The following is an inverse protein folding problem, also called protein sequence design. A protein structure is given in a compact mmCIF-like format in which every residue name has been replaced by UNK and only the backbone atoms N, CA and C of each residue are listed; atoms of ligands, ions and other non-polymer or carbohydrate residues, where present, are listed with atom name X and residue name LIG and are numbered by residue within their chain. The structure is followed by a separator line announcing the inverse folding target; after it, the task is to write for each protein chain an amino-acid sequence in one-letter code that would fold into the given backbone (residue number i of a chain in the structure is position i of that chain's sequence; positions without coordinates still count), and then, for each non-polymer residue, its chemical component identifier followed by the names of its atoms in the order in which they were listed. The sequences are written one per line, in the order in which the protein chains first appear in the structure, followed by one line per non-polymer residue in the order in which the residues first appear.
data_IF_318390325274
#
_entry.id   IF_318390325274
#
_cell.length_a   1.000
_cell.length_b   1.000
_cell.length_c   1.000
_cell.angle_alpha   90.00
_cell.angle_beta   90.00
_cell.angle_gamma   90.00
#
_symmetry.space_group_name_H-M   'P 1'
#
loop_
_entity.id
_entity.type
_entity.pdbx_description
1 polymer ?
#
# COMPACT_ATOMS: atom_id res chain seq x y z
N UNK A 1 5.99 3.22 22.30
CA UNK A 1 6.46 1.85 22.51
C UNK A 1 6.67 1.56 20.74
N UNK A 2 7.72 0.49 20.36
CA UNK A 2 7.69 0.12 19.21
C UNK A 2 7.12 -1.16 18.56
N UNK A 3 6.18 -1.25 17.69
CA UNK A 3 5.50 -1.88 16.98
C UNK A 3 6.29 -2.62 16.02
N UNK A 4 5.94 -4.29 16.14
CA UNK A 4 6.26 -5.16 14.83
C UNK A 4 5.22 -5.80 14.09
N UNK A 5 5.36 -6.61 13.07
CA UNK A 5 4.61 -7.46 13.12
C UNK A 5 4.98 -8.61 13.43
N UNK A 6 3.77 -9.66 13.54
CA UNK A 6 3.90 -10.67 13.98
C UNK A 6 4.34 -11.84 13.32
N UNK A 7 4.71 -12.94 13.36
CA UNK A 7 5.41 -13.72 12.57
C UNK A 7 4.51 -14.47 11.76
N UNK A 8 2.96 -14.11 11.96
CA UNK A 8 1.80 -14.84 11.25
C UNK A 8 1.27 -13.61 9.94
N UNK A 9 1.77 -12.64 10.62
CA UNK A 9 1.41 -11.42 9.72
C UNK A 9 2.83 -11.61 8.85
N UNK A 10 3.77 -11.35 9.07
CA UNK A 10 4.54 -11.84 8.07
C UNK A 10 4.50 -12.73 7.11
N UNK A 11 4.33 -13.91 7.42
CA UNK A 11 3.92 -15.42 6.40
C UNK A 11 2.60 -15.15 5.17
N UNK A 12 1.89 -13.93 6.18
CA UNK A 12 0.62 -13.30 5.55
C UNK A 12 1.10 -12.35 3.82
N UNK A 13 2.06 -11.60 4.67
CA UNK A 13 2.31 -10.89 3.57
C UNK A 13 3.19 -11.28 2.48
N UNK A 14 4.42 -11.95 2.31
CA UNK A 14 5.12 -12.95 2.03
C UNK A 14 4.22 -13.57 0.91
N UNK A 15 3.27 -14.38 1.47
CA UNK A 15 2.57 -14.85 0.42
C UNK A 15 1.75 -13.98 -0.49
N UNK A 16 1.06 -12.79 -0.06
CA UNK A 16 0.75 -11.86 -0.63
C UNK A 16 1.32 -10.90 -1.85
N UNK A 17 2.41 -10.45 -1.29
CA UNK A 17 3.25 -9.33 -1.19
C UNK A 17 3.33 -8.99 -3.25
N UNK A 18 3.83 -10.40 -3.53
CA UNK A 18 4.09 -10.51 -4.94
C UNK A 18 3.21 -11.16 -5.72
N UNK A 19 2.68 -10.77 -6.80
CA UNK A 19 1.21 -11.36 -7.44
C UNK A 19 1.79 -12.47 -8.22
N UNK A 20 1.02 -13.20 -8.60
CA UNK A 20 1.76 -14.74 -9.37
C UNK A 20 1.48 -14.71 -10.76
N UNK A 21 1.31 -13.60 -11.38
CA UNK A 21 1.62 -12.87 -12.97
C UNK A 21 2.03 -11.77 -12.72
N UNK A 22 3.35 -11.80 -13.90
CA UNK A 22 4.27 -10.05 -13.67
C UNK A 22 3.61 -9.45 -14.54
N UNK A 23 3.17 -7.86 -14.38
CA UNK A 23 3.02 -7.30 -15.28
C UNK A 23 4.23 -6.26 -15.42
N UNK A 24 4.36 -5.93 -16.69
CA UNK A 24 5.31 -4.64 -17.12
C UNK A 24 4.69 -3.78 -18.38
N UNK A 25 5.60 -2.99 -17.76
CA UNK A 25 4.46 -1.27 -18.35
C UNK A 25 5.61 -1.14 -19.09
N UNK A 26 4.75 -0.20 -20.37
CA UNK A 26 5.93 0.24 -21.47
C UNK A 26 5.01 0.83 -22.28
N UNK A 27 5.66 1.82 -22.65
CA UNK A 27 5.69 2.71 -23.80
C UNK A 27 5.30 2.57 -24.98
N UNK A 28 4.46 3.70 -26.16
CA UNK A 28 4.16 2.76 -27.86
C UNK A 28 5.66 2.30 -28.64
N UNK A 29 6.76 3.44 -28.10
CA UNK A 29 7.71 3.41 -28.57
C UNK A 29 8.72 2.20 -28.57
N UNK A 30 8.35 1.44 -27.33
CA UNK A 30 9.12 -0.01 -26.52
C UNK A 30 8.39 -1.30 -27.74
N UNK A 31 6.94 -1.03 -28.06
CA UNK A 31 6.71 -2.05 -29.04
C UNK A 31 7.11 -2.59 -29.67
N UNK A 32 8.16 -2.18 -31.02
CA UNK A 32 8.55 -3.09 -31.59
C UNK A 32 10.19 -4.06 -30.97
N UNK A 33 10.46 -3.91 -30.08
CA UNK A 33 11.74 -4.29 -29.76
C UNK A 33 10.67 -5.80 -28.66
N UNK A 34 9.81 -5.89 -28.71
CA UNK A 34 8.97 -7.03 -28.15
C UNK A 34 7.99 -7.81 -29.58
N UNK A 35 7.88 -7.41 -29.96
CA UNK A 35 6.53 -8.26 -31.54
C UNK A 35 6.78 -9.66 -31.76
N UNK A 36 8.15 -9.95 -31.60
CA UNK A 36 8.19 -11.31 -31.89
C UNK A 36 8.05 -11.97 -30.53
N UNK A 37 7.85 -11.30 -29.27
CA UNK A 37 7.44 -12.00 -27.90
C UNK A 37 5.91 -11.98 -27.42
N UNK A 38 5.66 -10.72 -27.88
CA UNK A 38 4.25 -10.68 -27.51
C UNK A 38 2.96 -11.19 -27.30
N UNK A 39 2.52 -12.07 -28.87
CA UNK A 39 1.68 -12.79 -28.77
C UNK A 39 1.84 -14.09 -28.41
N UNK A 40 2.44 -14.64 -27.19
CA UNK A 40 2.50 -15.44 -26.04
C UNK A 40 2.07 -14.55 -25.13
N UNK A 41 1.50 -13.36 -24.68
CA UNK A 41 0.97 -12.80 -23.63
C UNK A 41 0.02 -11.67 -24.12
N UNK A 42 -0.69 -11.09 -22.87
CA UNK A 42 -1.70 -10.06 -22.93
C UNK A 42 -1.25 -9.15 -23.14
N UNK A 43 -1.09 -7.96 -24.37
CA UNK A 43 -0.64 -6.67 -24.25
C UNK A 43 -1.87 -5.87 -24.32
N UNK A 44 -2.36 -5.08 -23.21
CA UNK A 44 -3.81 -4.40 -22.63
C UNK A 44 -3.66 -3.02 -22.61
N UNK A 45 -3.91 -2.45 -23.51
CA UNK A 45 -3.85 -1.11 -23.13
C UNK A 45 -4.38 -0.17 -22.02
N UNK A 46 -3.30 0.90 -21.52
CA UNK A 46 -3.42 0.95 -19.92
C UNK A 46 -4.94 1.56 -19.46
N UNK A 47 -5.76 2.46 -20.63
CA UNK A 47 -7.00 3.27 -20.31
C UNK A 47 -8.14 1.43 -19.73
N UNK A 48 -7.73 0.47 -21.06
CA UNK A 48 -8.60 -0.95 -20.40
C UNK A 48 -7.98 -1.82 -19.06
N UNK A 49 -6.54 -1.29 -19.02
CA UNK A 49 -6.26 -2.24 -17.82
C UNK A 49 -6.38 -2.11 -16.41
N UNK A 50 -6.74 -0.75 -16.53
CA UNK A 50 -7.23 0.45 -14.89
C UNK A 50 -9.16 0.43 -15.27
N UNK A 51 -9.51 -0.15 -16.10
CA UNK A 51 -10.82 -0.04 -15.85
C UNK A 51 -11.33 -1.73 -16.18
N UNK A 52 -10.29 -3.15 -16.25
CA UNK A 52 -10.64 -4.25 -16.09
C UNK A 52 -10.40 -4.26 -14.76
N UNK A 53 -11.67 -5.12 -13.99
CA UNK A 53 -12.15 -5.47 -12.45
C UNK A 53 -11.04 -6.65 -11.83
N UNK A 54 -10.36 -7.21 -12.75
CA UNK A 54 -9.31 -8.63 -11.95
C UNK A 54 -8.07 -7.68 -11.98
N UNK A 55 -7.88 -6.04 -12.36
CA UNK A 55 -6.15 -6.03 -12.70
C UNK A 55 -6.56 -4.97 -11.52
N UNK A 56 -7.66 -3.76 -11.54
CA UNK A 56 -8.01 -3.03 -10.85
C UNK A 56 -8.35 -3.32 -8.96
N UNK A 57 -7.86 -4.68 -9.08
CA UNK A 57 -7.84 -5.03 -7.67
C UNK A 57 -6.93 -4.55 -6.89
N UNK A 58 -7.16 -4.67 -5.39
CA UNK A 58 -6.30 -3.19 -4.38
C UNK A 58 -5.08 -3.98 -4.21
N UNK A 59 -4.93 -4.97 -4.35
CA UNK A 59 -3.56 -5.85 -3.84
C UNK A 59 -3.21 -5.67 -5.03
N UNK A 60 -2.95 -6.20 -6.15
CA UNK A 60 -2.15 -5.42 -7.14
C UNK A 60 -1.77 -4.03 -7.54
N UNK A 61 -2.89 -3.18 -6.88
CA UNK A 61 -2.09 -2.08 -7.08
C UNK A 61 -1.21 -1.55 -5.92
N UNK A 62 -1.81 -2.18 -5.07
CA UNK A 62 0.00 -2.02 -3.62
C UNK A 62 1.17 -2.87 -4.30
N UNK A 63 0.57 -3.61 -4.86
CA UNK A 63 1.93 -4.21 -5.13
C UNK A 63 3.10 -3.36 -6.06
N UNK A 64 2.29 -3.19 -7.02
CA UNK A 64 2.91 -2.56 -8.43
C UNK A 64 2.86 -0.98 -8.02
N UNK A 65 2.62 -0.33 -6.86
CA UNK A 65 2.51 0.76 -6.71
C UNK A 65 1.56 1.79 -8.04
N UNK A 66 0.30 1.10 -8.45
CA UNK A 66 -0.04 2.07 -9.76
C UNK A 66 -0.10 3.61 -9.58
N UNK A 67 -0.58 4.30 -8.18
CA UNK A 67 -0.46 5.16 -8.40
C UNK A 67 1.05 6.25 -8.32
N UNK A 68 2.07 5.53 -8.33
CA UNK A 68 3.47 5.81 -8.47
C UNK A 68 4.05 5.46 -10.23
N UNK A 69 3.44 5.31 -10.95
CA UNK A 69 3.66 4.29 -12.14
C UNK A 69 3.85 5.90 -13.62
N UNK A 70 4.57 5.56 -14.29
CA UNK A 70 4.57 6.99 -15.27
C UNK A 70 3.63 7.44 -16.16
N UNK A 71 3.38 8.61 -16.05
CA UNK A 71 2.31 8.99 -16.88
C UNK A 71 2.13 8.38 -18.67
N UNK A 72 3.64 8.06 -18.74
CA UNK A 72 4.56 7.63 -19.89
C UNK A 72 4.09 5.96 -20.08
N UNK A 73 3.42 5.42 -19.42
CA UNK A 73 3.18 3.88 -20.06
C UNK A 73 1.72 3.98 -21.05
N UNK A 74 1.85 3.17 -22.12
CA UNK A 74 0.76 3.63 -22.58
C UNK A 74 -0.06 1.73 -22.92
N UNK A 75 0.59 0.54 -22.32
CA UNK A 75 0.45 -0.53 -22.23
C UNK A 75 0.95 -1.47 -21.22
N UNK A 76 0.30 -2.57 -20.57
CA UNK A 76 0.76 -3.22 -19.70
C UNK A 76 0.73 -4.80 -20.32
N UNK A 77 1.57 -4.81 -20.21
CA UNK A 77 2.02 -6.74 -20.55
C UNK A 77 1.50 -7.41 -19.35
N UNK A 78 0.83 -8.65 -19.15
CA UNK A 78 0.62 -9.51 -18.77
C UNK A 78 1.14 -10.65 -18.86
N UNK A 79 1.95 -11.17 -18.24
CA UNK A 79 2.82 -12.31 -18.08
C UNK A 79 2.85 -13.35 -17.50
N UNK A 80 3.33 -14.75 -17.67
CA UNK A 80 2.92 -16.08 -17.08
C UNK A 80 4.38 -15.65 -16.34
N UNK A 81 4.88 -16.16 -14.88
CA UNK A 81 6.18 -15.70 -14.11
C UNK A 81 7.50 -16.72 -14.95
N UNK A 82 7.02 -17.53 -16.15
CA UNK A 82 8.15 -17.96 -16.88
C UNK A 82 8.45 -17.15 -17.74
N UNK A 83 7.78 -16.26 -18.58
CA UNK A 83 8.07 -15.61 -19.85
C UNK A 83 8.83 -14.57 -19.96
N UNK A 84 9.32 -14.14 -18.75
CA UNK A 84 10.56 -12.99 -18.88
C UNK A 84 11.65 -13.81 -18.97
N UNK A 85 11.90 -15.20 -18.56
CA UNK A 85 13.21 -16.03 -18.22
C UNK A 85 13.29 -16.81 -19.75
N UNK A 86 11.94 -16.92 -20.39
CA UNK A 86 12.21 -17.33 -22.09
C UNK A 86 12.67 -16.24 -22.96
N UNK A 87 12.67 -14.45 -22.54
CA UNK A 87 13.04 -13.56 -23.40
C UNK A 87 14.79 -13.67 -23.64
N UNK A 88 15.34 -13.43 -25.15
CA UNK A 88 16.65 -13.13 -25.23
C UNK A 88 17.35 -11.91 -23.91
N UNK A 89 18.12 -12.43 -24.05
CA UNK A 89 19.32 -11.85 -22.79
C UNK A 89 19.42 -10.17 -23.00
N UNK A 90 19.14 -9.76 -24.19
CA UNK A 90 19.41 -8.17 -24.63
C UNK A 90 17.72 -7.60 -23.90
N UNK A 91 16.82 -8.61 -24.96
CA UNK A 91 15.14 -8.35 -24.63
C UNK A 91 14.64 -7.96 -22.95
N UNK A 92 15.56 -8.85 -22.35
CA UNK A 92 15.07 -9.32 -20.76
C UNK A 92 15.64 -7.78 -20.22
N UNK A 93 17.26 -7.43 -20.55
CA UNK A 93 17.81 -6.77 -19.81
C UNK A 93 17.26 -5.09 -20.31
N UNK A 94 16.33 -4.71 -21.50
CA UNK A 94 16.08 -3.95 -21.71
C UNK A 94 14.31 -3.68 -21.30
N UNK A 95 13.80 -4.87 -21.20
CA UNK A 95 12.50 -4.50 -20.29
C UNK A 95 12.73 -4.60 -19.06
N UNK A 96 13.68 -5.22 -18.38
CA UNK A 96 13.72 -4.74 -16.94
C UNK A 96 14.15 -3.07 -16.97
N UNK A 97 15.04 -2.57 -17.62
CA UNK A 97 15.44 -1.05 -17.48
C UNK A 97 14.24 -0.06 -18.07
N UNK A 98 13.25 -0.93 -18.43
CA UNK A 98 12.00 0.06 -19.01
C UNK A 98 11.28 0.13 -17.67
N UNK A 99 10.74 -0.81 -17.07
CA UNK A 99 10.28 -1.48 -15.89
C UNK A 99 10.71 0.02 -14.71
N UNK A 100 12.19 -0.24 -14.45
CA UNK A 100 12.85 0.99 -13.08
C UNK A 100 12.35 2.36 -14.08
N UNK A 101 12.48 2.70 -15.54
CA UNK A 101 11.81 3.96 -16.24
C UNK A 101 10.53 4.50 -16.02
N UNK A 102 9.93 3.34 -15.46
CA UNK A 102 8.39 3.65 -15.37
C UNK A 102 7.58 3.54 -14.06
N UNK A 103 8.59 3.67 -13.27
CA UNK A 103 8.49 3.61 -11.77
C UNK A 103 7.51 2.65 -11.20
N UNK A 104 7.77 1.60 -11.75
CA UNK A 104 6.98 0.06 -11.43
C UNK A 104 7.11 0.18 -9.92
N UNK A 105 6.43 -0.61 -9.36
CA UNK A 105 6.49 -1.34 -8.01
C UNK A 105 6.91 -2.44 -8.09
N UNK A 106 7.87 -2.98 -6.85
CA UNK A 106 8.49 -4.38 -6.99
C UNK A 106 9.35 -4.00 -7.39
N UNK A 107 10.61 -3.27 -7.92
CA UNK A 107 11.52 -2.98 -7.82
C UNK A 107 12.28 -2.39 -6.25
N UNK A 108 13.27 -2.60 -6.15
CA UNK A 108 14.31 -2.54 -4.73
C UNK A 108 15.67 -2.25 -4.59
N UNK A 109 16.18 -1.10 -4.22
CA UNK A 109 17.69 -1.40 -4.36
C UNK A 109 18.21 -2.67 -3.76
N UNK A 110 19.13 -2.97 -3.93
CA UNK A 110 20.18 -4.41 -3.86
C UNK A 110 20.32 -4.30 -2.30
N UNK A 111 20.59 -2.93 -1.77
CA UNK A 111 21.20 -3.11 -0.52
C UNK A 111 19.67 -3.28 0.51
N UNK A 112 18.29 -3.60 0.25
CA UNK A 112 17.55 -4.00 0.73
C UNK A 112 17.77 -5.77 1.09
N UNK A 113 18.44 -5.91 0.80
CA UNK A 113 18.14 -7.88 0.22
C UNK A 113 19.35 -8.07 1.88
N UNK A 114 19.19 -8.84 2.48
CA UNK A 114 20.19 -9.73 3.69
C UNK A 114 21.54 -9.91 3.12
N UNK A 115 21.37 -10.82 2.14
CA UNK A 115 21.60 -11.47 1.33
C UNK A 115 21.44 -11.51 -0.13
N UNK A 116 22.62 -11.73 -0.81
CA UNK A 116 22.59 -11.33 -2.52
C UNK A 116 23.15 -13.47 -3.62
N UNK A 117 22.25 -13.75 -3.34
CA UNK A 117 22.10 -15.15 -4.07
C UNK A 117 22.63 -14.81 -5.92
N UNK A 118 23.68 -15.30 -6.29
CA UNK A 118 23.45 -15.11 -8.05
C UNK A 118 22.58 -14.70 -8.69
N UNK A 119 21.81 -15.65 -8.38
CA UNK A 119 20.36 -15.69 -9.54
C UNK A 119 19.22 -14.17 -8.94
N UNK A 120 19.89 -13.59 -7.99
CA UNK A 120 19.04 -12.40 -7.65
C UNK A 120 19.95 -11.25 -8.96
N UNK A 121 20.89 -11.23 -9.38
CA UNK A 121 21.45 -10.41 -10.36
C UNK A 121 20.53 -10.92 -11.60
N UNK A 122 19.93 -11.61 -11.73
CA UNK A 122 19.35 -12.31 -13.73
C UNK A 122 18.63 -11.00 -13.77
N UNK A 123 18.02 -10.62 -12.75
CA UNK A 123 16.73 -9.18 -12.64
C UNK A 123 17.56 -7.98 -12.41
N UNK A 124 18.90 -7.79 -12.26
CA UNK A 124 19.62 -6.61 -11.92
C UNK A 124 19.58 -5.10 -13.07
N UNK A 125 19.22 -4.48 -12.68
CA UNK A 125 18.91 -3.15 -13.05
C UNK A 125 20.11 -1.65 -12.83
N UNK A 126 21.14 -1.60 -13.27
CA UNK A 126 21.92 -0.43 -12.55
C UNK A 126 21.35 0.94 -13.06
N UNK A 127 20.63 1.97 -12.20
CA UNK A 127 21.10 3.20 -12.34
C UNK A 127 21.82 3.99 -11.96
N UNK A 128 22.20 4.76 -12.79
CA UNK A 128 23.85 5.55 -12.08
C UNK A 128 24.12 4.89 -11.55
N UNK A 129 24.75 5.24 -10.13
CA UNK A 129 25.97 4.04 -8.58
C UNK A 129 25.05 3.01 -8.08
N UNK A 130 23.47 3.65 -7.93
CA UNK A 130 22.96 2.52 -7.85
C UNK A 130 22.47 0.73 -8.28
N UNK A 131 22.10 0.10 -8.12
CA UNK A 131 21.89 -0.95 -8.35
C UNK A 131 20.34 -1.38 -7.85
N UNK A 132 19.53 -2.07 -8.79
CA UNK A 132 18.12 -1.89 -8.62
C UNK A 132 18.01 -3.21 -8.88
N UNK A 133 16.88 -4.23 -7.90
CA UNK A 133 16.19 -5.40 -8.90
C UNK A 133 15.14 -5.20 -8.53
N UNK A 134 14.65 -5.81 -10.15
CA UNK A 134 13.54 -5.97 -10.79
C UNK A 134 12.91 -7.21 -10.70
N UNK A 135 11.95 -7.18 -8.79
CA UNK A 135 11.45 -8.46 -8.40
C UNK A 135 10.06 -9.03 -9.52
N UNK A 136 10.05 -10.42 -9.79
CA UNK A 136 9.06 -11.05 -10.25
C UNK A 136 8.97 -12.03 -9.60
N UNK A 137 7.60 -12.74 -10.04
CA UNK A 137 6.98 -13.71 -9.66
C UNK A 137 7.72 -15.20 -9.30
N UNK A 138 8.70 -15.07 -10.11
CA UNK A 138 9.83 -15.99 -10.51
C UNK A 138 10.88 -16.36 -9.20
N UNK A 139 10.98 -14.88 -9.28
CA UNK A 139 12.32 -14.72 -8.71
C UNK A 139 11.93 -14.57 -7.17
N UNK A 140 10.62 -13.86 -7.11
CA UNK A 140 10.04 -14.01 -5.21
C UNK A 140 10.01 -15.57 -5.03
N UNK A 141 9.65 -16.45 -5.65
CA UNK A 141 9.57 -17.92 -5.45
C UNK A 141 10.34 -18.27 -4.63
N UNK A 142 11.88 -18.19 -5.93
CA UNK A 142 13.00 -18.71 -5.02
C UNK A 142 13.72 -18.25 -3.98
N UNK A 143 13.72 -17.18 -3.57
CA UNK A 143 13.98 -16.37 -2.40
C UNK A 143 14.06 -17.23 -1.22
N UNK A 144 14.71 -17.49 -0.12
CA UNK A 144 14.22 -18.76 0.90
C UNK A 144 13.81 -17.45 1.69
N UNK A 145 13.00 -17.82 2.31
CA UNK A 145 11.95 -16.86 3.34
C UNK A 145 12.49 -15.87 4.20
N UNK A 146 14.01 -16.97 5.03
CA UNK A 146 14.37 -15.37 6.01
C UNK A 146 15.20 -14.33 4.95
N UNK A 147 14.80 -14.02 3.45
CA UNK A 147 15.21 -12.91 2.86
C UNK A 147 13.94 -12.20 2.44
N UNK A 148 13.06 -13.14 2.03
CA UNK A 148 11.62 -12.69 2.22
C UNK A 148 11.27 -11.39 3.43
N UNK A 149 11.27 -12.12 4.47
CA UNK A 149 11.18 -11.92 5.77
C UNK A 149 11.90 -10.44 6.05
N UNK A 150 13.23 -10.51 5.72
CA UNK A 150 13.80 -9.35 5.94
C UNK A 150 13.71 -8.20 4.87
N UNK A 151 13.46 -8.35 3.41
CA UNK A 151 13.16 -7.73 2.41
C UNK A 151 11.67 -6.70 3.27
N UNK A 152 10.76 -7.89 3.45
CA UNK A 152 9.36 -7.31 3.64
C UNK A 152 9.44 -6.62 4.92
N UNK A 153 10.50 -6.79 6.04
CA UNK A 153 10.29 -5.82 7.32
C UNK A 153 11.32 -4.25 6.93
N UNK A 154 12.28 -4.16 6.29
CA UNK A 154 12.83 -3.56 5.75
C UNK A 154 12.13 -2.07 5.33
N UNK A 155 11.11 -2.91 3.64
CA UNK A 155 10.08 -1.90 2.87
C UNK A 155 9.26 -1.75 3.69
N UNK A 156 8.37 -2.35 4.83
CA UNK A 156 7.43 -2.15 5.40
C UNK A 156 7.67 -0.48 6.11
N UNK A 157 8.93 -0.70 6.79
CA UNK A 157 9.88 0.74 8.17
C UNK A 157 9.72 1.83 6.81
N UNK A 158 9.38 1.39 5.45
CA UNK A 158 9.59 2.92 4.02
C UNK A 158 8.19 3.50 4.35
N UNK A 159 6.89 2.45 4.80
CA UNK A 159 5.72 3.10 4.77
C UNK A 159 5.30 3.99 6.04
N UNK A 160 5.53 3.52 7.19
CA UNK A 160 5.37 4.31 8.22
C UNK A 160 6.53 3.82 9.26
N UNK A 161 6.61 4.84 10.52
CA UNK A 161 7.67 4.73 11.50
C UNK A 161 6.47 3.42 12.53
N UNK A 162 6.94 2.88 12.95
CA UNK A 162 7.24 1.82 14.12
C UNK A 162 6.99 1.97 15.47
N UNK A 163 6.98 3.28 15.55
CA UNK A 163 6.43 4.17 16.89
C UNK A 163 4.80 4.18 17.18
N UNK A 164 4.59 4.15 18.42
CA UNK A 164 3.25 4.01 18.51
C UNK A 164 2.90 4.94 19.98
N UNK A 165 2.43 5.19 20.40
CA UNK A 165 1.53 5.39 21.90
C UNK A 165 1.08 4.22 22.53
N UNK A 166 1.24 4.01 23.70
CA UNK A 166 0.87 2.53 24.66
C UNK A 166 -1.10 3.27 24.21
N UNK A 167 -1.57 1.82 24.43
CA UNK A 167 -3.03 1.46 24.05
C UNK A 167 -3.29 1.47 25.32
N UNK A 168 -4.72 2.78 25.71
CA UNK A 168 -5.15 3.12 26.83
C UNK A 168 -6.02 2.02 27.57
N UNK A 169 -5.94 1.75 29.17
CA UNK A 169 -6.75 0.44 29.51
C UNK A 169 -8.38 0.72 29.31
N UNK A 170 -9.01 2.48 29.21
CA UNK A 170 -10.20 2.34 29.10
C UNK A 170 -11.01 2.12 27.63
N UNK A 171 -9.69 1.65 26.28
CA UNK A 171 -9.68 1.60 25.08
C UNK A 171 -11.05 0.46 25.19
N UNK A 172 -12.30 0.31 24.07
CA UNK A 172 -13.14 -0.56 23.99
C UNK A 172 -12.47 -1.91 23.95
N UNK A 173 -12.51 -3.52 24.15
CA UNK A 173 -11.86 -4.23 23.51
C UNK A 173 -11.76 -4.96 22.16
N UNK A 174 -12.62 -4.01 21.73
CA UNK A 174 -13.22 -4.45 20.22
C UNK A 174 -11.85 -3.36 19.34
N UNK A 175 -11.49 -2.13 19.94
CA UNK A 175 -10.59 -1.11 19.20
C UNK A 175 -9.38 -1.73 19.45
N UNK A 176 -9.16 -2.29 21.24
CA UNK A 176 -7.86 -2.72 21.27
C UNK A 176 -6.95 -4.03 20.44
N UNK A 177 -8.08 -5.24 20.04
CA UNK A 177 -7.92 -6.20 19.38
C UNK A 177 -6.86 -5.35 17.96
N UNK A 178 -7.10 -4.40 17.52
CA UNK A 178 -6.99 -3.81 16.34
C UNK A 178 -5.67 -2.42 16.47
N UNK A 179 -5.68 -1.88 17.98
CA UNK A 179 -4.89 -1.25 18.10
C UNK A 179 -3.40 -1.46 18.24
N UNK A 180 -2.32 -0.75 17.39
CA UNK A 180 -0.91 -1.12 17.81
C UNK A 180 -0.24 -2.66 16.74
N UNK A 181 -1.27 -2.63 15.92
CA UNK A 181 -0.91 -3.74 15.10
C UNK A 181 -1.19 -3.79 13.75
N UNK A 182 -0.44 -4.84 12.47
CA UNK A 182 -0.91 -4.20 11.30
C UNK A 182 -1.93 -5.27 10.66
N UNK A 183 -2.42 -4.86 9.85
CA UNK A 183 -3.56 -5.79 8.50
C UNK A 183 -2.32 -6.84 8.47
N UNK A 184 -3.11 -7.69 7.61
CA UNK A 184 -2.43 -9.23 7.24
C UNK A 184 -2.83 -8.90 5.75
N UNK A 185 -3.61 -7.93 5.18
CA UNK A 185 -4.28 -7.77 3.79
C UNK A 185 -4.30 -6.72 3.74
N UNK A 186 -4.17 -6.14 2.38
CA UNK A 186 -4.24 -4.30 2.12
C UNK A 186 -5.98 -4.44 1.76
N UNK A 187 -6.18 -2.99 1.61
CA UNK A 187 -7.27 -2.58 1.20
C UNK A 187 -8.35 -2.35 2.75
N UNK A 188 -7.86 -2.58 3.48
CA UNK A 188 -8.08 -1.17 4.50
C UNK A 188 -7.33 0.16 4.49
N UNK A 189 -8.04 0.89 4.67
CA UNK A 189 -7.42 2.20 4.83
C UNK A 189 -7.74 3.37 5.93
N UNK A 190 -7.69 4.65 6.03
CA UNK A 190 -8.20 4.98 6.98
C UNK A 190 -9.50 5.52 7.44
N UNK A 191 -10.31 5.26 6.71
CA UNK A 191 -11.95 5.76 6.36
C UNK A 191 -13.00 4.38 7.01
N UNK A 192 -12.05 3.33 6.60
CA UNK A 192 -12.21 2.35 6.84
C UNK A 192 -12.15 1.78 9.04
N UNK A 193 -10.69 2.05 8.97
CA UNK A 193 -10.24 2.40 10.43
C UNK A 193 -11.81 2.95 11.56
N UNK A 194 -11.45 4.15 10.73
CA UNK A 194 -12.37 5.48 11.71
C UNK A 194 -13.76 4.92 11.53
N UNK A 195 -14.45 3.99 10.72
CA UNK A 195 -15.65 3.94 10.56
C UNK A 195 -16.08 2.16 11.72
N UNK A 196 -14.90 1.67 11.42
CA UNK A 196 -14.87 0.56 12.55
C UNK A 196 -14.81 1.06 14.01
N UNK A 197 -13.81 1.89 14.44
CA UNK A 197 -14.33 2.60 15.60
C UNK A 197 -15.16 3.40 16.13
N UNK A 198 -15.66 3.80 15.35
CA UNK A 198 -17.43 4.69 15.65
C UNK A 198 -18.54 3.92 15.20
N UNK A 199 -18.31 2.87 14.74
CA UNK A 199 -19.58 1.60 14.53
C UNK A 199 -19.42 0.34 15.31
N UNK A 200 -18.16 -0.02 16.11
CA UNK A 200 -17.86 -1.74 16.26
C UNK A 200 -17.84 -2.27 15.71
N UNK A 201 -18.11 -2.08 14.36
CA UNK A 201 -18.53 -3.17 14.18
C UNK A 201 -16.95 -3.98 12.91
N UNK A 202 -16.59 -4.68 13.47
CA UNK A 202 -15.63 -5.95 13.00
C UNK A 202 -15.37 -5.68 11.96
N UNK A 203 -16.00 -6.57 10.86
CA UNK A 203 -15.98 -6.64 9.35
C UNK A 203 -15.81 -5.46 8.37
N UNK A 204 -15.89 -4.08 9.20
CA UNK A 204 -15.77 -3.07 8.33
C UNK A 204 -14.16 -2.11 8.47
N UNK A 205 -13.27 -2.91 9.43
CA UNK A 205 -11.83 -2.55 9.15
C UNK A 205 -10.91 -2.91 8.43
N UNK A 206 -11.53 -3.93 7.77
CA UNK A 206 -10.82 -4.89 6.29
C UNK A 206 -11.21 -4.48 5.60
N UNK A 207 -12.32 -3.11 5.64
CA UNK A 207 -13.33 -2.99 3.62
C UNK A 207 -12.26 -1.80 3.09
N UNK A 208 -12.45 -1.45 2.15
CA UNK A 208 -11.75 -0.12 1.11
C UNK A 208 -13.13 0.74 1.20
N UNK A 209 -12.95 1.61 2.23
CA UNK A 209 -13.96 2.50 2.35
C UNK A 209 -13.56 3.74 1.13
N UNK A 210 -14.44 4.26 0.45
CA UNK A 210 -14.62 5.60 -0.05
C UNK A 210 -14.88 6.21 0.53
N UNK A 211 -14.52 7.82 0.08
CA UNK A 211 -14.90 9.42 0.83
C UNK A 211 -16.78 9.61 0.80
N UNK A 212 -17.20 9.36 -0.40
CA UNK A 212 -18.70 9.38 -0.23
C UNK A 212 -19.59 8.37 0.67
N UNK A 213 -19.00 6.89 0.95
CA UNK A 213 -19.25 6.22 1.47
C UNK A 213 -19.09 6.56 3.01
N UNK A 214 -17.94 6.87 3.43
CA UNK A 214 -17.67 7.25 5.07
C UNK A 214 -18.61 8.92 4.99
N UNK A 215 -18.43 9.52 4.31
CA UNK A 215 -19.45 10.50 4.55
C UNK A 215 -20.71 9.87 4.74
N UNK A 216 -21.86 9.87 3.81
CA UNK A 216 -22.87 9.01 4.34
C UNK A 216 -23.58 8.31 5.34
N UNK A 217 -22.11 7.76 5.60
CA UNK A 217 -21.74 6.52 7.09
C UNK A 217 -22.04 7.92 8.44
N UNK A 218 -21.10 8.59 8.22
CA UNK A 218 -21.12 9.92 9.14
C UNK A 218 -22.17 10.80 9.44
N UNK A 219 -22.34 10.79 8.72
CA UNK A 219 -23.99 12.12 8.65
C UNK A 219 -25.40 11.15 9.45
N UNK A 220 -25.02 10.12 9.39
CA UNK A 220 -26.22 9.22 10.62
C UNK A 220 -26.21 9.05 11.80
N UNK A 221 -25.15 8.99 12.22
CA UNK A 221 -23.64 8.50 13.59
C UNK A 221 -23.38 10.34 14.16
N UNK A 222 -23.13 10.99 13.37
CA UNK A 222 -22.33 12.30 13.95
C UNK A 222 -22.87 13.49 13.20
N UNK A 223 -22.18 14.47 13.62
CA UNK A 223 -23.05 15.87 12.86
C UNK A 223 -21.26 16.60 13.39
N UNK A 224 -21.46 17.72 11.71
CA UNK A 224 -20.28 18.49 11.84
C UNK A 224 -20.31 19.81 13.34
N UNK A 225 -19.50 19.91 13.75
CA UNK A 225 -19.48 20.49 14.77
C UNK A 225 -18.33 21.78 14.83
N UNK A 226 -18.60 22.87 15.32
CA UNK A 226 -17.43 24.31 14.70
C UNK A 226 -17.04 24.64 15.87
N UNK A 227 -15.83 23.91 16.58
CA UNK A 227 -15.24 23.87 17.63
C UNK A 227 -13.84 22.91 16.93
N UNK A 228 -12.63 23.90 18.04
CA UNK A 228 -11.26 23.12 17.80
C UNK A 228 -11.15 21.95 18.79
N UNK A 229 -11.88 22.07 20.39
CA UNK A 229 -12.05 21.10 20.90
C UNK A 229 -12.42 19.55 21.03
N UNK A 230 -10.97 18.99 20.85
CA UNK A 230 -11.85 17.50 20.56
C UNK A 230 -11.98 16.34 21.94
N UNK A 231 -13.05 15.67 22.12
CA UNK A 231 -13.61 15.31 23.18
C UNK A 231 -13.86 13.57 22.33
N UNK A 232 -13.47 12.60 23.35
CA UNK A 232 -13.60 11.43 23.14
C UNK A 232 -14.74 10.58 21.67
N UNK A 233 -14.58 10.06 21.07
CA UNK A 233 -15.72 10.11 20.32
C UNK A 233 -15.87 10.40 19.13
N UNK A 234 -15.34 11.64 18.89
CA UNK A 234 -14.80 12.59 17.57
C UNK A 234 -14.48 12.31 16.98
N UNK A 235 -14.56 12.26 15.81
CA UNK A 235 -14.08 11.82 13.91
C UNK A 235 -13.28 13.51 13.59
N UNK A 236 -11.58 13.31 13.66
CA UNK A 236 -11.30 14.41 12.92
C UNK A 236 -10.84 13.90 11.26
N UNK A 237 -11.54 14.62 10.40
CA UNK A 237 -11.32 14.79 9.10
C UNK A 237 -10.41 15.43 8.57
N UNK A 238 -9.47 15.10 7.44
CA UNK A 238 -9.40 16.18 6.96
C UNK A 238 -9.65 16.11 5.16
N UNK A 239 -9.45 17.45 5.09
CA UNK A 239 -10.25 17.81 3.68
C UNK A 239 -9.43 18.64 2.52
N UNK A 240 -9.37 18.09 1.33
CA UNK A 240 -9.19 19.31 0.36
C UNK A 240 -9.74 20.17 -0.01
N UNK A 241 -9.15 21.38 -0.62
CA UNK A 241 -9.83 22.38 -0.92
C UNK A 241 -11.13 22.20 -1.66
N UNK A 242 -11.14 21.16 -2.39
CA UNK A 242 -12.49 21.00 -3.05
C UNK A 242 -13.47 19.82 -2.37
N UNK A 243 -13.03 19.76 -0.97
CA UNK A 243 -14.32 18.95 -0.16
C UNK A 243 -13.65 17.82 -0.19
N UNK A 244 -12.93 17.27 -0.88
CA UNK A 244 -12.66 15.71 -0.89
C UNK A 244 -11.69 15.19 0.66
N UNK A 245 -12.45 13.97 1.37
CA UNK A 245 -11.73 13.78 2.68
C UNK A 245 -10.54 12.90 1.93
N UNK A 246 -9.25 13.40 2.70
CA UNK A 246 -7.99 12.83 2.44
C UNK A 246 -7.44 11.99 3.46
N UNK A 247 -8.03 12.45 5.04
CA UNK A 247 -7.64 11.40 5.59
C UNK A 247 -8.93 11.52 6.83
N UNK A 248 -9.15 10.36 7.56
CA UNK A 248 -9.58 10.58 9.00
C UNK A 248 -9.50 9.60 10.17
N UNK A 249 -9.70 10.02 11.34
CA UNK A 249 -9.35 9.28 12.48
C UNK A 249 -10.32 9.54 13.64
N UNK A 250 -10.34 8.42 14.06
CA UNK A 250 -11.22 8.35 15.47
C UNK A 250 -10.15 8.85 16.88
N UNK A 251 -10.74 9.66 17.39
CA UNK A 251 -10.48 10.32 18.79
C UNK A 251 -11.15 9.38 20.27
N UNK A 252 -9.59 8.37 20.69
CA UNK A 252 -9.82 7.94 21.97
C UNK A 252 -9.73 8.55 22.88
N UNK A 253 -9.59 9.83 22.92
CA UNK A 253 -9.35 10.77 24.79
C UNK A 253 -8.16 10.92 24.98
N UNK A 254 -7.79 11.60 25.61
CA UNK A 254 -6.48 12.15 26.03
C UNK A 254 -5.69 13.19 25.14
N UNK A 255 -6.09 13.35 23.75
CA UNK A 255 -5.25 13.59 22.70
C UNK A 255 -4.82 12.70 21.52
N UNK A 256 -5.30 11.22 21.84
CA UNK A 256 -4.51 9.89 21.34
C UNK A 256 -5.70 9.64 20.32
N UNK A 257 -5.20 9.44 18.60
CA UNK A 257 -5.78 8.50 17.68
C UNK A 257 -6.06 7.50 17.61
N UNK A 258 -7.46 7.10 17.30
CA UNK A 258 -7.01 5.42 16.50
C UNK A 258 -6.98 5.95 14.74
N UNK A 259 -5.90 5.62 14.54
CA UNK A 259 -4.99 6.03 12.86
C UNK A 259 -4.56 4.94 12.08
N UNK A 260 -5.13 5.38 10.93
CA UNK A 260 -3.91 4.16 9.87
C UNK A 260 -3.79 5.25 8.87
N UNK A 261 -2.16 5.16 8.56
CA UNK A 261 -1.87 6.01 7.31
C UNK A 261 -1.94 5.48 5.80
N UNK A 262 -2.49 4.56 5.30
CA UNK A 262 -2.57 4.25 4.08
C UNK A 262 -3.40 2.96 3.85
N UNK A 263 -3.53 2.85 2.70
CA UNK A 263 -4.18 1.25 2.43
C UNK A 263 -3.04 -0.17 2.07
N UNK A 264 -2.28 0.16 2.06
CA UNK A 264 -1.45 -0.56 2.16
C UNK A 264 -1.18 -1.63 3.60
N UNK A 265 -0.56 -2.70 4.02
CA UNK A 265 -0.09 -3.95 4.96
C UNK A 265 0.35 -3.18 5.83
N UNK A 266 1.52 -2.93 5.30
CA UNK A 266 2.42 -1.90 5.61
C UNK A 266 2.42 -0.92 6.68
N UNK A 267 1.46 -0.48 6.19
CA UNK A 267 0.46 0.78 7.16
C UNK A 267 -0.09 -0.39 8.33
N UNK A 268 0.46 0.25 9.75
CA UNK A 268 -0.63 -0.59 11.04
C UNK A 268 -1.36 0.77 11.20
N UNK A 269 -2.44 -0.69 11.79
CA UNK A 269 -3.39 0.25 12.82
C UNK A 269 -2.87 1.04 14.28
N UNK A 270 -2.99 2.44 14.50
CA UNK A 270 -2.08 3.08 15.37
C UNK A 270 -2.46 3.66 16.14
N UNK A 271 -2.77 3.95 18.02
CA UNK A 271 -2.54 4.83 18.36
C UNK A 271 -1.63 5.65 18.40
N UNK A 272 -2.21 6.80 18.32
CA UNK A 272 -1.30 8.22 17.83
C UNK A 272 -1.24 9.06 18.79
N UNK A 273 -0.27 10.16 19.09
CA UNK A 273 -1.10 11.56 19.40
C UNK A 273 -1.19 12.52 18.54
N UNK A 274 -1.91 13.47 19.03
CA UNK A 274 -2.49 14.48 18.26
C UNK A 274 -1.44 15.27 17.62
N UNK A 275 -0.53 15.66 17.84
CA UNK A 275 1.06 16.23 17.54
C UNK A 275 1.64 15.71 16.93
N UNK A 276 1.36 14.36 16.32
CA UNK A 276 2.21 13.66 15.31
C UNK A 276 1.16 13.40 14.19
N UNK A 277 -0.36 13.42 14.48
CA UNK A 277 -0.94 13.04 13.32
C UNK A 277 -1.16 14.75 12.56
N UNK A 278 -1.43 16.07 13.23
CA UNK A 278 -1.88 17.01 12.88
C UNK A 278 -0.91 17.93 11.77
N UNK A 279 0.41 17.47 12.37
CA UNK A 279 1.38 18.07 11.32
C UNK A 279 1.55 17.18 9.91
N UNK A 280 1.10 16.23 10.21
CA UNK A 280 1.30 14.81 8.99
C UNK A 280 0.28 15.52 7.91
N UNK A 281 -1.14 15.67 8.24
CA UNK A 281 -2.13 15.76 7.45
C UNK A 281 -2.40 17.85 7.28
N UNK A 282 -1.63 18.25 7.87
CA UNK A 282 -1.08 20.30 8.09
C UNK A 282 -1.83 20.77 6.71
N UNK A 283 -1.52 20.03 5.50
CA UNK A 283 -1.97 20.70 4.48
C UNK A 283 -3.56 20.24 4.01
N UNK A 284 -4.06 20.13 4.89
CA UNK A 284 -6.11 20.16 4.37
C UNK A 284 -6.44 20.54 6.00
N UNK A 285 -7.67 21.25 5.45
CA UNK A 285 -8.42 21.79 6.49
C UNK A 285 -9.31 20.40 7.38
N UNK A 286 -9.23 20.60 9.00
CA UNK A 286 -9.80 19.83 9.62
C UNK A 286 -10.80 19.67 9.81
N UNK A 287 -12.02 18.83 9.97
CA UNK A 287 -13.15 19.17 10.25
C UNK A 287 -13.57 17.97 11.35
N UNK A 288 -14.38 18.25 12.23
CA UNK A 288 -14.59 17.82 13.44
C UNK A 288 -16.06 17.46 13.62
N UNK A 289 -16.23 16.24 13.06
CA UNK A 289 -17.32 14.81 13.32
C UNK A 289 -17.63 14.47 14.94
N UNK A 290 -19.18 15.25 15.23
CA UNK A 290 -18.97 14.67 16.94
C UNK A 290 -20.48 13.34 16.68
N UNK A 291 -20.41 12.55 17.77
CA UNK A 291 -21.81 11.88 18.07
C UNK A 291 -23.05 12.70 18.33
N UNK A 292 -23.85 12.08 17.66
CA UNK A 292 -25.35 12.94 17.79
C UNK A 292 -25.91 12.47 19.18
#
# INVERSE_FOLDING_TARGET
MNIQPSETQLEKWIKKYVPEKDLFFIQDEDLPLFEEVIGQVLLIPKDEFFNHASYRQIQLANSYEYWNLSKEANFVIVASENWIKELPPSKKERLLQIQLKMNRGLIFPLSYFSEVPLFLKENAVNEKEDEWIVLTADLWKRLSVTIKEHLMRKYAQQWDRWTSEETPEYLPLIIKKYANTFPTEGGSNCLAATLFAVSGQEWIIHEWVHPQTFKEKLSRTHQLVETTDLIEGDVAAWESADGQIQHASYHIGNQLFFNKNGQTFFNPWKVIHFRELQPEWSQYAISIYRQK
#
